data_IF_049195298998
#
_entry.id   IF_049195298998
#
_cell.length_a   1.000
_cell.length_b   1.000
_cell.length_c   1.000
_cell.angle_alpha   90.00
_cell.angle_beta   90.00
_cell.angle_gamma   90.00
#
_symmetry.space_group_name_H-M   'P 1'
#
loop_
_entity.id
_entity.type
_entity.pdbx_description
1 polymer ?
#
# COMPACT_ATOMS: atom_id res chain seq x y z
N UNK A 1 4.16 22.70 0.08
CA UNK A 1 5.01 22.17 -0.50
C UNK A 1 4.97 22.53 -2.22
N UNK A 2 6.43 22.28 -2.83
CA UNK A 2 6.34 22.45 -3.77
C UNK A 2 5.18 22.39 -4.96
N UNK A 3 5.28 22.86 -5.96
CA UNK A 3 4.49 22.32 -6.90
C UNK A 3 4.37 20.82 -7.41
N UNK A 4 5.46 20.45 -7.31
CA UNK A 4 5.48 18.87 -7.62
C UNK A 4 4.99 17.75 -6.99
N UNK A 5 5.14 18.15 -5.77
CA UNK A 5 4.17 17.27 -4.87
C UNK A 5 2.91 17.45 -4.43
N UNK A 6 2.25 18.37 -5.00
CA UNK A 6 0.61 18.65 -4.85
C UNK A 6 -0.33 17.63 -5.77
N UNK A 7 -1.72 16.97 -5.42
CA UNK A 7 -1.99 16.29 -5.03
C UNK A 7 -3.14 17.01 -5.58
N UNK A 8 -3.30 18.35 -5.71
CA UNK A 8 -4.29 19.44 -5.76
C UNK A 8 -5.17 18.77 -6.99
N UNK A 9 -6.85 18.64 -6.91
CA UNK A 9 -7.82 17.93 -7.42
C UNK A 9 -7.63 16.99 -7.91
N UNK A 10 -6.37 15.89 -7.07
CA UNK A 10 -6.53 14.24 -7.57
C UNK A 10 -7.64 13.53 -6.68
N UNK A 11 -7.86 12.54 -7.04
CA UNK A 11 -8.87 11.53 -6.94
C UNK A 11 -7.99 10.21 -6.16
N UNK A 12 -7.82 9.76 -4.80
CA UNK A 12 -6.98 8.87 -4.54
C UNK A 12 -7.82 7.58 -4.10
N UNK A 13 -7.69 6.19 -4.59
CA UNK A 13 -8.29 5.10 -3.60
C UNK A 13 -7.30 4.60 -2.94
N UNK A 14 -7.41 4.60 -2.13
CA UNK A 14 -6.91 3.91 -1.11
C UNK A 14 -7.41 2.22 -0.69
N UNK A 15 -6.77 1.03 -1.15
CA UNK A 15 -7.42 -0.42 -0.36
C UNK A 15 -6.95 -0.74 0.76
N UNK A 16 -7.51 -0.97 1.48
CA UNK A 16 -6.95 -1.05 3.10
C UNK A 16 -6.53 0.34 3.48
N UNK A 17 -7.03 1.25 3.09
CA UNK A 17 -6.73 2.66 4.11
C UNK A 17 -7.14 2.96 5.58
N UNK A 18 -8.02 1.56 5.93
CA UNK A 18 -8.31 1.54 7.40
C UNK A 18 -7.01 1.21 8.37
N UNK A 19 -6.49 0.72 7.75
CA UNK A 19 -5.11 -0.06 8.47
C UNK A 19 -3.99 1.41 8.80
N UNK A 20 -2.98 0.89 9.38
CA UNK A 20 -2.14 2.25 9.66
C UNK A 20 -1.07 2.52 9.03
N UNK A 21 -0.43 1.68 7.91
CA UNK A 21 0.10 2.53 6.86
C UNK A 21 -0.43 2.79 6.03
N UNK A 22 -1.36 2.44 5.36
CA UNK A 22 -2.26 3.17 4.16
C UNK A 22 -2.81 4.50 4.98
N UNK A 23 -3.58 4.10 6.00
CA UNK A 23 -4.24 5.31 6.42
C UNK A 23 -3.10 6.50 6.68
N UNK A 24 -1.66 6.05 7.04
CA UNK A 24 -1.08 7.35 7.41
C UNK A 24 -0.80 8.15 5.76
N UNK A 25 -0.64 7.12 4.93
CA UNK A 25 -0.22 7.58 3.20
C UNK A 25 -2.00 8.60 2.66
N UNK A 26 -2.67 7.47 2.97
CA UNK A 26 -4.01 8.79 2.74
C UNK A 26 -3.65 9.89 3.65
N UNK A 27 -3.94 10.08 4.33
CA UNK A 27 -3.77 11.67 5.44
C UNK A 27 -2.15 12.47 4.71
N UNK A 28 -1.53 11.62 4.62
CA UNK A 28 -0.23 12.60 3.77
C UNK A 28 -1.03 12.76 2.14
N UNK A 29 -1.64 12.11 1.63
CA UNK A 29 -1.89 12.46 0.09
C UNK A 29 -3.30 13.52 0.03
N UNK A 30 -4.17 13.43 1.39
CA UNK A 30 -5.43 14.25 1.58
C UNK A 30 -4.37 15.96 2.03
N UNK A 31 -3.53 16.10 2.42
CA UNK A 31 -2.57 17.13 3.13
C UNK A 31 -1.97 17.61 1.91
N UNK A 32 -1.78 17.05 0.90
CA UNK A 32 -1.18 17.33 -0.18
C UNK A 32 -1.82 18.03 -1.07
N UNK A 33 -3.89 17.86 -0.95
CA UNK A 33 -4.41 18.25 -1.51
C UNK A 33 -5.33 17.24 -2.37
N UNK A 34 -5.19 16.08 -2.20
CA UNK A 34 -6.13 15.10 -3.07
C UNK A 34 -7.32 15.15 -1.94
N UNK A 35 -8.26 14.28 -3.12
CA UNK A 35 -9.85 13.64 -2.48
C UNK A 35 -9.17 12.50 -2.37
N UNK A 36 -9.62 12.09 -0.96
CA UNK A 36 -8.72 10.35 -0.46
C UNK A 36 -10.29 9.56 -0.22
N UNK A 37 -10.60 8.50 -1.01
CA UNK A 37 -11.31 7.17 -1.01
C UNK A 37 -11.18 6.23 0.23
N UNK A 38 -10.88 6.08 0.98
CA UNK A 38 -10.76 5.03 2.08
C UNK A 38 -11.75 3.68 1.56
N UNK A 39 -10.67 2.22 0.83
CA UNK A 39 -11.49 1.07 0.84
C UNK A 39 -11.22 0.39 2.24
N UNK A 40 -12.02 -0.56 2.96
CA UNK A 40 -12.07 -0.91 3.91
C UNK A 40 -12.90 -1.70 4.10
N UNK A 41 -13.09 -2.56 5.34
CA UNK A 41 -13.81 -3.53 6.35
C UNK A 41 -14.92 -2.57 7.51
N UNK A 42 -14.04 -1.80 8.10
CA UNK A 42 -14.13 -1.10 9.28
C UNK A 42 -14.27 0.09 9.78
N UNK A 43 -15.69 0.66 9.80
CA UNK A 43 -15.86 1.99 9.66
C UNK A 43 -15.64 2.85 10.69
N UNK A 44 -15.50 2.11 11.99
CA UNK A 44 -15.07 3.14 12.94
C UNK A 44 -13.61 3.47 12.82
N UNK A 45 -12.79 2.40 12.16
CA UNK A 45 -11.31 3.03 11.95
C UNK A 45 -11.10 3.81 10.91
N UNK A 46 -12.15 3.64 9.78
CA UNK A 46 -12.38 4.82 9.16
C UNK A 46 -12.84 6.00 9.56
N UNK A 47 -14.24 6.25 10.17
CA UNK A 47 -14.47 7.57 10.94
C UNK A 47 -13.22 8.06 11.59
N UNK A 48 -12.44 7.33 12.64
CA UNK A 48 -11.09 7.85 13.13
C UNK A 48 -10.30 8.54 12.15
N UNK A 49 -9.86 7.80 11.19
CA UNK A 49 -8.85 8.47 10.08
C UNK A 49 -9.84 9.46 9.38
N UNK A 50 -10.65 9.46 8.67
CA UNK A 50 -11.22 10.73 8.23
C UNK A 50 -11.72 12.15 9.09
N UNK A 51 -11.19 11.69 10.20
CA UNK A 51 -11.54 12.97 11.61
C UNK A 51 -9.98 13.54 11.58
N UNK A 52 -8.89 12.87 11.37
CA UNK A 52 -7.45 13.42 11.60
C UNK A 52 -7.68 14.22 10.21
N UNK A 53 -8.21 13.71 8.72
CA UNK A 53 -8.05 14.09 7.53
C UNK A 53 -8.27 15.50 7.72
N UNK A 54 -9.82 15.56 8.25
CA UNK A 54 -10.65 17.09 8.49
C UNK A 54 -10.03 17.70 9.54
N UNK A 55 -9.68 17.32 10.06
CA UNK A 55 -8.73 18.20 11.49
C UNK A 55 -7.79 18.72 10.39
N UNK A 56 -6.81 18.22 9.68
CA UNK A 56 -5.98 18.71 9.21
C UNK A 56 -6.11 19.38 8.04
N UNK A 57 -7.36 19.81 7.78
CA UNK A 57 -8.39 20.04 6.62
C UNK A 57 -8.04 19.73 5.26
N UNK A 58 -7.91 18.38 5.10
CA UNK A 58 -7.35 17.59 3.83
C UNK A 58 -9.58 17.20 3.64
N UNK A 59 -9.32 16.49 2.22
CA UNK A 59 -10.87 15.60 2.24
C UNK A 59 -10.96 14.54 1.83
N UNK A 60 -11.90 13.73 2.48
CA UNK A 60 -11.94 12.13 1.79
C UNK A 60 -13.26 11.87 2.64
N UNK A 61 -13.39 10.30 2.08
CA UNK A 61 -15.07 9.27 2.51
C UNK A 61 -14.57 8.09 2.51
N UNK A 62 -14.87 7.33 2.84
CA UNK A 62 -14.94 5.79 3.32
C UNK A 62 -15.92 5.49 2.45
N UNK A 63 -15.62 4.11 1.59
CA UNK A 63 -16.58 2.93 1.34
C UNK A 63 -16.46 1.80 2.12
N UNK A 64 -17.25 0.98 2.32
CA UNK A 64 -16.99 -0.45 2.64
C UNK A 64 -16.77 -1.19 1.77
N UNK A 65 -15.60 -1.98 1.40
CA UNK A 65 -15.57 -2.89 0.08
C UNK A 65 -14.70 -3.56 1.03
N UNK A 66 -14.42 -4.97 0.30
CA UNK A 66 -13.83 -6.32 0.51
C UNK A 66 -12.52 -6.36 -1.38
N UNK A 67 -11.25 -6.35 -1.00
CA UNK A 67 -10.31 -6.47 -1.98
C UNK A 67 -10.53 -7.40 -2.65
N UNK A 68 -10.82 -8.75 -1.93
CA UNK A 68 -10.98 -9.89 -2.46
C UNK A 68 -11.93 -10.45 -3.42
N UNK A 69 -12.99 -9.01 -3.17
CA UNK A 69 -14.57 -9.60 -4.21
C UNK A 69 -13.86 -8.59 -5.14
N UNK A 70 -13.89 -9.10 -6.94
CA UNK A 70 -13.91 -8.00 -7.83
C UNK A 70 -15.34 -7.74 -7.74
N UNK A 71 -16.44 -8.08 -7.75
CA UNK A 71 -17.99 -7.41 -7.87
C UNK A 71 -18.08 -6.19 -7.31
N UNK A 72 -17.46 -6.35 -5.96
CA UNK A 72 -17.59 -4.85 -4.91
C UNK A 72 -16.77 -3.55 -5.79
N UNK A 73 -15.53 -4.46 -5.98
CA UNK A 73 -14.26 -3.01 -6.01
C UNK A 73 -14.74 -2.61 -7.73
N UNK A 74 -15.69 -3.46 -8.71
CA UNK A 74 -16.05 -2.73 -9.33
C UNK A 74 -17.47 -1.70 -9.39
N UNK A 75 -18.14 -2.27 -8.31
CA UNK A 75 -19.41 -1.43 -7.64
C UNK A 75 -18.61 0.24 -7.28
N UNK A 76 -18.06 -0.46 -6.47
CA UNK A 76 -16.88 0.90 -6.42
C UNK A 76 -16.46 1.67 -6.99
N UNK A 77 -15.76 1.25 -8.20
CA UNK A 77 -15.29 1.97 -9.52
C UNK A 77 -16.10 2.87 -9.66
N UNK A 78 -17.26 2.34 -9.83
CA UNK A 78 -18.30 3.00 -10.89
C UNK A 78 -19.49 3.91 -9.95
N UNK A 79 -19.30 3.52 -8.54
CA UNK A 79 -19.56 5.09 -7.73
C UNK A 79 -18.50 6.26 -7.64
N UNK A 80 -17.53 5.70 -7.58
CA UNK A 80 -16.30 6.67 -7.51
C UNK A 80 -16.07 7.52 -8.84
N UNK A 81 -16.41 7.26 -10.04
CA UNK A 81 -16.31 7.51 -11.23
C UNK A 81 -18.05 8.68 -11.21
N UNK A 82 -18.86 8.23 -11.01
CA UNK A 82 -20.52 8.83 -10.64
C UNK A 82 -20.03 9.72 -10.01
N UNK A 83 -19.04 9.90 -9.24
CA UNK A 83 -19.26 10.89 -7.79
C UNK A 83 -17.87 12.13 -8.13
N UNK A 84 -16.81 11.32 -8.64
CA UNK A 84 -15.96 12.30 -8.80
C UNK A 84 -14.93 12.47 -10.20
N UNK A 85 -16.09 11.41 -11.40
CA UNK A 85 -15.40 11.68 -12.70
C UNK A 85 -13.72 10.84 -12.88
N UNK A 86 -12.95 10.65 -11.75
CA UNK A 86 -11.57 10.25 -12.19
C UNK A 86 -11.13 9.17 -10.78
N UNK A 87 -10.47 8.48 -11.28
CA UNK A 87 -9.30 8.24 -10.02
C UNK A 87 -8.36 7.82 -10.82
N UNK A 88 -7.11 9.31 -9.91
CA UNK A 88 -5.47 9.65 -10.51
C UNK A 88 -4.91 8.30 -9.76
N UNK A 89 -5.01 8.27 -8.29
CA UNK A 89 -3.98 7.50 -7.64
C UNK A 89 -4.58 6.43 -7.03
N UNK A 90 -4.15 5.16 -7.08
CA UNK A 90 -4.58 3.89 -6.37
C UNK A 90 -3.41 3.06 -5.07
N UNK A 91 -4.07 3.25 -4.23
CA UNK A 91 -2.67 2.02 -3.54
C UNK A 91 -3.68 0.97 -3.12
N UNK A 92 -2.67 -0.18 -3.37
CA UNK A 92 -3.20 -1.76 -3.00
C UNK A 92 -2.36 -2.11 -1.61
N UNK A 93 -2.69 -1.62 -0.61
CA UNK A 93 -2.53 -2.36 0.83
C UNK A 93 -3.13 -3.30 1.40
N UNK A 94 -4.14 -3.42 1.10
CA UNK A 94 -4.97 -4.59 1.82
C UNK A 94 -3.84 -6.06 1.81
N UNK A 95 -3.68 -6.70 3.17
CA UNK A 95 -2.48 -7.63 3.49
C UNK A 95 -2.62 -8.46 4.42
N UNK A 96 -2.35 -9.46 4.61
CA UNK A 96 -2.20 -10.23 5.92
C UNK A 96 -1.23 -11.08 5.80
N UNK A 97 -0.68 -11.69 7.23
CA UNK A 97 0.30 -12.15 7.05
C UNK A 97 0.35 -13.01 8.41
N UNK A 98 0.45 -14.30 8.96
CA UNK A 98 0.58 -15.83 9.71
C UNK A 98 2.44 -16.06 9.54
N UNK A 99 2.31 -15.49 11.34
CA UNK A 99 4.04 -16.29 11.19
C UNK A 99 3.94 -17.51 11.78
N UNK A 100 4.32 -18.84 10.67
CA UNK A 100 3.83 -20.33 11.16
C UNK A 100 4.79 -20.58 10.61
N UNK A 101 6.13 -21.85 11.08
CA UNK A 101 7.13 -22.85 10.81
C UNK A 101 6.33 -23.22 9.73
N UNK A 102 7.42 -23.71 8.47
CA UNK A 102 7.00 -24.06 7.16
C UNK A 102 6.44 -25.52 7.04
N UNK A 103 6.57 -26.14 7.85
CA UNK A 103 5.84 -27.43 7.71
C UNK A 103 4.43 -27.58 8.64
N UNK A 104 4.02 -26.62 9.07
CA UNK A 104 3.18 -26.31 9.96
C UNK A 104 1.92 -25.79 9.08
N UNK A 105 2.15 -25.00 8.28
CA UNK A 105 1.42 -24.33 6.87
C UNK A 105 0.37 -25.03 6.86
N UNK A 106 -1.21 -24.97 7.16
CA UNK A 106 -2.19 -25.56 6.26
C UNK A 106 -2.36 -24.90 4.92
N UNK A 107 -3.56 -25.99 4.36
CA UNK A 107 -3.43 -25.09 3.02
C UNK A 107 -4.78 -23.79 3.11
N UNK A 108 -5.42 -23.85 4.37
CA UNK A 108 -6.50 -23.09 4.43
C UNK A 108 -6.01 -21.53 4.87
N UNK A 109 -4.36 -21.29 5.61
CA UNK A 109 -3.51 -20.68 5.60
C UNK A 109 -2.79 -19.83 5.21
N UNK A 110 -2.53 -20.70 3.68
CA UNK A 110 -1.97 -20.64 2.53
C UNK A 110 -2.34 -19.61 1.30
N UNK A 111 -3.95 -20.48 1.19
CA UNK A 111 -5.11 -19.65 0.25
C UNK A 111 -5.57 -18.49 0.84
N UNK A 112 -5.70 -18.35 2.13
CA UNK A 112 -6.06 -16.91 2.86
C UNK A 112 -4.93 -16.12 2.46
N UNK A 113 -3.58 -16.10 2.38
CA UNK A 113 -2.99 -15.16 2.55
C UNK A 113 -2.55 -14.81 0.84
N UNK A 114 -2.59 -15.85 0.17
CA UNK A 114 -2.30 -15.82 -1.22
C UNK A 114 -3.47 -14.79 -1.68
N UNK A 115 -5.16 -15.15 -1.48
CA UNK A 115 -5.80 -14.89 -2.01
C UNK A 115 -5.82 -13.07 -1.50
N UNK A 116 -5.86 -13.02 -0.45
CA UNK A 116 -5.38 -11.43 0.23
C UNK A 116 -4.13 -10.87 -0.16
N UNK A 117 -2.96 -10.94 -0.35
CA UNK A 117 -2.17 -10.50 -1.00
C UNK A 117 -1.75 -10.64 -2.36
N UNK A 118 -2.60 -11.51 -2.77
CA UNK A 118 -2.17 -11.41 -4.64
C UNK A 118 -3.49 -10.82 -5.13
N UNK A 119 -4.41 -11.81 -4.83
CA UNK A 119 -5.59 -11.61 -5.82
C UNK A 119 -6.51 -10.29 -5.64
N UNK A 120 -6.27 -9.70 -4.40
CA UNK A 120 -6.86 -8.14 -3.99
C UNK A 120 -5.91 -7.40 -5.00
N UNK A 121 -4.56 -7.44 -4.99
CA UNK A 121 -3.85 -6.49 -5.32
C UNK A 121 -4.22 -6.49 -6.71
N UNK A 122 -4.39 -7.91 -7.64
CA UNK A 122 -4.40 -8.46 -9.37
C UNK A 122 -6.04 -7.50 -9.03
N UNK A 123 -7.06 -7.76 -8.65
CA UNK A 123 -8.17 -7.39 -8.73
C UNK A 123 -8.63 -5.43 -8.52
N UNK A 124 -7.73 -4.99 -7.90
CA UNK A 124 -7.55 -3.59 -7.46
C UNK A 124 -6.63 -3.32 -8.46
N UNK A 125 -5.52 -3.67 -9.41
CA UNK A 125 -5.00 -3.40 -10.48
C UNK A 125 -6.04 -3.38 -11.92
N UNK A 126 -6.59 -5.01 -12.26
CA UNK A 126 -7.57 -4.60 -12.92
C UNK A 126 -8.95 -3.47 -13.07
N UNK A 127 -9.66 -3.68 -12.12
CA UNK A 127 -10.83 -2.44 -12.14
C UNK A 127 -10.41 -1.25 -12.04
N UNK A 128 -9.46 -0.87 -11.24
CA UNK A 128 -8.79 0.72 -11.27
C UNK A 128 -7.95 1.07 -12.21
N UNK A 129 -6.58 0.45 -13.06
CA UNK A 129 -6.02 0.44 -13.70
C UNK A 129 -6.97 0.15 -15.33
N UNK A 130 -7.52 -0.03 -15.54
CA UNK A 130 -8.71 0.17 -16.90
C UNK A 130 -8.75 1.41 -16.79
N UNK A 131 -9.04 1.95 -15.64
CA UNK A 131 -9.77 3.48 -15.65
C UNK A 131 -8.93 4.32 -16.10
N UNK A 132 -7.60 4.26 -15.15
CA UNK A 132 -6.50 5.04 -15.55
C UNK A 132 -6.02 5.00 -17.09
N UNK A 133 -5.94 4.01 -17.49
CA UNK A 133 -5.36 3.30 -19.10
C UNK A 133 -6.33 3.76 -20.20
N UNK A 134 -7.34 3.74 -19.74
CA UNK A 134 -8.57 4.46 -20.80
C UNK A 134 -8.15 6.05 -20.79
N UNK A 135 -8.36 6.79 -19.69
CA UNK A 135 -7.88 8.02 -19.09
C UNK A 135 -6.10 8.49 -19.52
N UNK A 136 -5.54 7.30 -19.88
CA UNK A 136 -3.64 7.98 -20.04
C UNK A 136 -3.34 8.39 -19.24
N UNK A 137 -3.80 8.20 -18.03
CA UNK A 137 -3.16 9.16 -16.59
C UNK A 137 -3.22 8.43 -15.37
N UNK A 138 -2.69 7.85 -14.33
CA UNK A 138 -2.40 6.90 -13.46
C UNK A 138 -1.53 6.84 -12.58
N UNK A 139 -1.35 6.82 -11.15
CA UNK A 139 -0.30 6.06 -10.13
C UNK A 139 -0.78 5.12 -9.72
N UNK A 140 -0.41 3.88 -9.70
CA UNK A 140 -0.69 2.71 -8.74
C UNK A 140 0.16 2.69 -8.13
N UNK A 141 0.26 2.52 -6.46
CA UNK A 141 1.38 1.91 -5.38
C UNK A 141 0.90 1.30 -4.74
N UNK A 142 1.66 -0.02 -5.58
CA UNK A 142 1.38 -1.47 -4.34
C UNK A 142 2.07 -1.65 -3.39
N UNK A 143 1.37 -2.03 -2.26
CA UNK A 143 2.57 -1.99 -0.69
C UNK A 143 2.83 -3.75 -1.19
N UNK A 144 4.10 -3.50 -0.87
CA UNK A 144 5.19 -4.65 -1.04
C UNK A 144 5.63 -4.61 0.38
N UNK A 145 6.67 -5.65 0.65
CA UNK A 145 7.34 -5.71 1.81
C UNK A 145 9.24 -6.50 2.01
N UNK A 146 9.94 -5.70 2.64
CA UNK A 146 11.29 -6.35 2.65
C UNK A 146 11.71 -7.68 2.60
N UNK A 147 10.19 -9.03 3.11
CA UNK A 147 10.79 -9.69 3.34
C UNK A 147 10.01 -10.15 1.58
N UNK A 148 9.95 -9.50 0.57
CA UNK A 148 10.34 -10.29 -0.83
C UNK A 148 11.15 -9.88 -1.00
N UNK A 149 12.51 -9.27 -0.46
CA UNK A 149 13.68 -9.40 -1.05
C UNK A 149 14.89 -9.95 -0.56
N UNK A 150 14.53 -10.13 1.07
CA UNK A 150 15.28 -10.92 2.17
C UNK A 150 14.19 -11.93 2.94
N UNK A 151 15.45 -12.48 3.44
CA UNK A 151 14.21 -14.25 3.85
C UNK A 151 14.16 -13.44 5.47
N UNK A 152 12.90 -13.93 5.66
CA UNK A 152 12.97 -13.08 6.70
C UNK A 152 11.84 -14.77 7.87
N UNK A 153 11.79 -14.75 9.05
CA UNK A 153 11.78 -16.50 9.57
C UNK A 153 10.54 -16.12 9.70
N UNK A 154 10.08 -17.47 9.28
CA UNK A 154 8.42 -18.15 9.72
C UNK A 154 7.61 -16.64 9.27
N UNK A 155 7.56 -16.00 7.48
CA UNK A 155 6.31 -15.35 7.07
C UNK A 155 6.75 -16.12 5.75
N UNK A 156 7.03 -17.07 5.10
CA UNK A 156 6.75 -17.87 3.84
C UNK A 156 6.07 -17.37 2.85
N UNK A 157 4.95 -17.99 3.12
CA UNK A 157 3.60 -17.65 2.11
C UNK A 157 3.28 -16.18 2.26
N UNK A 158 3.65 -15.52 3.30
CA UNK A 158 3.64 -13.56 3.36
C UNK A 158 4.99 -13.33 2.05
N UNK A 159 6.11 -13.64 2.36
CA UNK A 159 7.22 -13.64 1.87
C UNK A 159 6.65 -13.85 0.35
N UNK A 160 6.31 -15.07 -0.16
CA UNK A 160 5.86 -15.73 -1.42
C UNK A 160 5.10 -14.74 -1.87
N UNK A 161 4.14 -13.83 -1.50
CA UNK A 161 2.69 -13.33 -1.69
C UNK A 161 3.33 -11.89 -2.19
N UNK A 162 4.26 -11.07 -1.49
CA UNK A 162 4.93 -10.23 -1.28
C UNK A 162 5.85 -9.80 -2.68
N UNK A 163 6.99 -11.24 -3.01
CA UNK A 163 7.72 -11.30 -3.88
C UNK A 163 6.49 -11.54 -5.28
N UNK A 164 5.79 -12.44 -5.70
CA UNK A 164 4.92 -12.41 -6.75
C UNK A 164 4.10 -10.55 -6.97
N UNK A 165 3.72 -9.61 -6.21
CA UNK A 165 3.39 -8.70 -6.36
C UNK A 165 4.56 -7.49 -6.67
N UNK A 166 5.54 -7.53 -6.25
CA UNK A 166 7.02 -6.89 -6.60
C UNK A 166 7.10 -7.27 -8.32
N UNK A 167 7.27 -8.15 -8.81
CA UNK A 167 7.22 -8.87 -9.83
C UNK A 167 5.86 -8.58 -10.91
N UNK A 168 4.89 -8.65 -10.27
CA UNK A 168 3.38 -8.17 -10.83
C UNK A 168 3.82 -6.71 -11.16
N UNK A 169 4.32 -6.00 -10.51
CA UNK A 169 4.14 -4.16 -10.43
C UNK A 169 4.94 -4.23 -11.90
N UNK A 170 6.48 -4.34 -11.53
CA UNK A 170 7.09 -4.34 -12.84
C UNK A 170 6.43 -4.99 -14.18
N UNK A 171 5.69 -5.98 -14.27
CA UNK A 171 4.71 -6.38 -15.32
C UNK A 171 3.79 -5.39 -15.74
N UNK A 172 3.29 -5.00 -15.04
CA UNK A 172 2.06 -3.50 -15.25
C UNK A 172 2.54 -2.87 -15.81
N UNK A 173 3.55 -2.02 -14.63
CA UNK A 173 4.54 -0.93 -15.14
C UNK A 173 5.23 -1.02 -16.91
N UNK A 174 5.82 -1.77 -17.49
CA UNK A 174 6.61 -1.96 -18.15
C UNK A 174 4.80 -2.26 -19.28
N UNK A 175 3.96 -2.91 -18.96
CA UNK A 175 2.52 -2.85 -20.32
C UNK A 175 1.94 -1.93 -20.21
N UNK A 176 1.90 -0.96 -18.94
CA UNK A 176 1.22 0.28 -18.82
C UNK A 176 1.58 1.49 -19.32
N UNK A 177 3.19 2.18 -18.89
CA UNK A 177 3.85 2.92 -18.98
C UNK A 177 3.62 3.75 -20.74
N UNK A 178 3.79 3.38 -21.35
CA UNK A 178 3.22 3.80 -22.71
C UNK A 178 2.05 4.14 -22.98
N UNK A 179 0.82 3.76 -21.97
CA UNK A 179 -0.60 4.11 -21.62
C UNK A 179 -0.57 5.38 -20.34
N UNK A 180 0.19 6.37 -20.38
CA UNK A 180 0.43 6.95 -19.54
C UNK A 180 0.21 6.94 -17.85
N UNK A 181 0.00 5.07 -17.60
CA UNK A 181 0.01 4.70 -16.15
C UNK A 181 1.61 4.43 -15.62
N UNK A 182 1.69 4.47 -14.72
CA UNK A 182 2.94 4.15 -13.39
C UNK A 182 2.77 3.28 -12.52
N UNK A 183 3.34 2.09 -12.55
CA UNK A 183 3.33 1.33 -11.80
C UNK A 183 4.21 1.09 -10.48
N UNK A 184 4.50 1.43 -9.34
CA UNK A 184 5.25 1.08 -8.38
C UNK A 184 4.97 0.10 -6.97
N UNK A 185 6.46 -0.15 -6.52
CA UNK A 185 5.67 -0.56 -5.49
C UNK A 185 6.67 -0.04 -4.39
N UNK A 186 5.96 0.06 -3.19
CA UNK A 186 6.31 1.01 -2.51
C UNK A 186 6.69 -0.19 -0.98
N UNK A 187 7.88 -0.46 -0.20
CA UNK A 187 8.47 -1.42 -0.02
C UNK A 187 8.82 -0.86 1.49
N UNK A 188 8.24 -0.88 2.66
CA UNK A 188 8.09 -0.82 4.18
C UNK A 188 9.07 -1.58 4.53
N UNK A 189 9.81 -1.63 5.29
CA UNK A 189 10.77 -2.51 6.36
C UNK A 189 10.05 -2.65 8.05
N UNK A 190 9.75 -2.40 9.12
CA UNK A 190 9.60 -3.19 10.36
C UNK A 190 8.77 -1.65 10.98
N UNK A 191 7.50 -1.49 10.62
CA UNK A 191 6.67 -0.28 11.13
C UNK A 191 5.33 -1.50 11.51
N UNK A 192 5.74 -1.81 12.76
CA UNK A 192 4.63 -2.30 14.09
C UNK A 192 4.45 -1.48 14.37
N UNK A 193 2.45 -1.79 14.02
CA UNK A 193 1.39 -1.07 14.49
C UNK A 193 1.70 -0.96 15.88
N UNK A 194 1.08 -0.20 17.20
CA UNK A 194 1.02 -0.11 18.78
C UNK A 194 0.29 -1.78 18.82
N UNK A 195 -0.41 -2.56 18.28
CA UNK A 195 -0.96 -4.07 18.51
C UNK A 195 -0.21 -4.50 18.33
N UNK A 196 0.66 -4.41 17.09
CA UNK A 196 1.70 -5.47 16.99
C UNK A 196 3.32 -5.53 17.95
N UNK A 197 3.46 -4.15 18.31
CA UNK A 197 4.44 -3.89 19.37
C UNK A 197 4.22 -4.37 20.61
N UNK A 198 3.17 -5.40 21.23
CA UNK A 198 2.84 -5.72 22.30
C UNK A 198 3.24 -7.05 22.16
N UNK A 199 3.09 -7.45 20.97
CA UNK A 199 3.27 -9.65 20.64
C UNK A 199 4.57 -9.55 20.26
N UNK A 200 5.37 -8.82 20.27
CA UNK A 200 6.70 -8.92 19.83
C UNK A 200 7.60 -9.19 21.02
N UNK A 201 8.60 -10.30 20.87
CA UNK A 201 9.10 -10.51 22.05
C UNK A 201 10.43 -9.71 21.94
N UNK A 202 11.06 -9.43 23.65
CA UNK A 202 11.79 -8.60 23.66
C UNK A 202 13.13 -8.88 22.35
N UNK A 203 13.47 -10.34 22.58
CA UNK A 203 14.42 -11.59 21.62
C UNK A 203 14.59 -10.74 20.10
N UNK A 204 13.09 -10.46 19.74
CA UNK A 204 12.14 -10.39 18.28
C UNK A 204 13.14 -8.85 18.15
N UNK A 205 12.23 -8.09 19.04
CA UNK A 205 12.51 -6.78 19.42
C UNK A 205 14.10 -6.56 18.77
N UNK A 206 15.20 -7.08 19.65
CA UNK A 206 16.26 -6.63 19.57
C UNK A 206 17.31 -7.13 18.18
N UNK A 207 16.82 -8.89 17.89
CA UNK A 207 17.20 -9.07 16.65
C UNK A 207 16.76 -8.14 15.50
N UNK A 208 15.70 -7.20 15.17
CA UNK A 208 15.13 -6.15 14.11
C UNK A 208 15.81 -5.52 14.18
N UNK A 209 16.24 -4.67 15.51
CA UNK A 209 16.85 -2.93 15.44
C UNK A 209 18.15 -3.48 15.43
N UNK A 210 18.86 -4.69 15.82
CA UNK A 210 20.75 -4.69 15.70
C UNK A 210 20.59 -5.27 14.42
N UNK A 211 19.88 -5.49 13.36
CA UNK A 211 19.73 -5.10 11.84
C UNK A 211 19.44 -4.08 11.00
N UNK A 212 19.05 -3.04 11.94
CA UNK A 212 18.36 -1.66 11.20
C UNK A 212 19.34 -0.41 11.58
N UNK A 213 20.53 -0.45 10.37
CA UNK A 213 21.40 0.91 11.38
C UNK A 213 20.47 2.19 11.57
N UNK A 214 19.43 2.47 11.61
CA UNK A 214 18.71 3.23 12.17
C UNK A 214 18.76 3.24 13.75
N UNK A 215 18.57 1.73 13.91
CA UNK A 215 18.10 1.31 15.35
C UNK A 215 16.72 1.42 16.01
N UNK A 216 15.66 1.67 15.25
CA UNK A 216 14.33 1.72 15.72
C UNK A 216 13.58 1.55 14.59
N UNK A 217 12.58 1.00 15.28
CA UNK A 217 11.29 0.76 14.26
C UNK A 217 10.64 2.28 13.18
N UNK A 218 10.72 2.00 11.96
CA UNK A 218 9.75 3.20 11.32
C UNK A 218 8.51 3.45 12.44
N UNK A 219 7.81 5.08 11.60
CA UNK A 219 6.78 5.32 12.11
C UNK A 219 5.80 5.60 10.84
N UNK A 220 4.48 5.36 10.97
CA UNK A 220 3.64 4.99 10.00
C UNK A 220 3.87 6.21 8.77
N UNK A 221 4.16 7.27 9.33
CA UNK A 221 4.29 9.09 8.84
C UNK A 221 5.84 9.07 7.66
N UNK A 222 6.55 8.45 8.34
CA UNK A 222 8.13 8.32 7.19
C UNK A 222 7.96 7.36 5.73
N UNK A 223 6.44 6.59 5.85
CA UNK A 223 6.03 6.10 4.44
C UNK A 223 5.59 7.79 3.48
N UNK A 224 5.20 8.77 4.12
CA UNK A 224 3.97 9.65 3.15
C UNK A 224 5.36 10.27 2.43
N UNK A 225 6.08 10.89 2.32
CA UNK A 225 7.37 11.30 1.82
C UNK A 225 7.49 10.28 0.76
N UNK A 226 7.73 9.34 0.58
CA UNK A 226 7.94 8.19 -0.72
C UNK A 226 6.64 7.83 -1.47
N UNK A 227 5.31 7.63 -0.46
CA UNK A 227 4.23 7.43 -1.20
C UNK A 227 3.79 8.97 -2.49
N UNK A 228 4.18 10.14 -1.33
CA UNK A 228 3.72 11.25 -1.92
C UNK A 228 4.69 11.61 -3.75
N UNK A 229 6.17 10.60 -3.33
CA UNK A 229 7.04 11.06 -4.72
C UNK A 229 6.33 10.41 -5.44
N UNK A 230 5.66 8.75 -5.12
CA UNK A 230 5.03 7.98 -6.22
C UNK A 230 3.71 8.38 -6.82
N UNK A 231 3.26 9.07 -6.13
CA UNK A 231 1.68 9.75 -6.22
C UNK A 231 1.62 10.36 -7.31
N UNK A 232 2.84 12.02 -6.92
CA UNK A 232 2.61 13.10 -7.80
C UNK A 232 3.37 13.18 -9.06
N UNK A 233 4.05 14.21 -8.95
CA UNK A 233 4.31 14.76 -10.40
C UNK A 233 5.66 14.54 -10.51
N UNK A 234 6.22 14.76 -9.05
CA UNK A 234 8.10 14.51 -8.60
C UNK A 234 8.59 13.11 -9.01
N UNK A 235 7.03 12.45 -9.28
CA UNK A 235 7.46 10.39 -9.19
C UNK A 235 7.42 10.45 -10.67
N UNK A 236 6.98 11.66 -11.67
CA UNK A 236 6.59 11.36 -13.01
C UNK A 236 7.48 10.06 -14.21
N UNK A 237 8.56 10.45 -13.70
CA UNK A 237 9.65 9.22 -14.68
C UNK A 237 10.02 7.87 -13.83
N UNK A 238 9.31 7.78 -12.77
CA UNK A 238 9.32 6.84 -11.62
C UNK A 238 8.00 5.62 -12.42
N UNK A 239 8.50 4.47 -13.05
CA UNK A 239 7.35 3.23 -12.97
C UNK A 239 8.55 2.33 -12.65
N UNK A 240 7.78 0.88 -12.68
CA UNK A 240 8.21 -0.35 -12.31
C UNK A 240 9.34 -0.39 -11.00
N UNK A 241 9.70 0.51 -10.55
CA UNK A 241 10.67 0.93 -9.17
C UNK A 241 10.05 0.21 -7.62
N UNK A 242 11.12 -0.09 -7.33
CA UNK A 242 10.87 -0.53 -6.06
C UNK A 242 11.50 0.55 -4.66
N UNK A 243 10.71 1.18 -4.38
CA UNK A 243 11.04 2.04 -3.46
C UNK A 243 11.01 1.76 -1.66
N UNK A 244 12.43 1.43 -1.52
CA UNK A 244 12.56 0.68 -0.08
C UNK A 244 12.63 1.93 0.99
N UNK A 245 11.72 1.61 2.06
CA UNK A 245 11.76 2.70 3.63
C UNK A 245 11.75 2.32 4.55
N UNK A 246 13.34 1.89 5.12
CA UNK A 246 13.36 0.07 6.17
C UNK A 246 14.35 0.85 7.06
N UNK A 247 14.70 1.91 7.18
CA UNK A 247 16.12 2.43 7.72
C UNK A 247 17.25 1.74 7.78
N UNK A 248 17.16 1.17 6.73
CA UNK A 248 18.30 0.92 6.04
C UNK A 248 18.62 -0.96 6.53
N UNK A 249 17.70 -1.57 7.04
CA UNK A 249 17.73 -2.95 7.16
C UNK A 249 18.47 -3.85 5.65
N UNK A 250 17.65 -3.63 4.65
CA UNK A 250 18.16 -4.21 3.64
C UNK A 250 19.24 -3.60 3.01
N UNK A 251 19.88 -2.73 3.35
CA UNK A 251 21.15 -2.17 3.26
C UNK A 251 22.63 -3.26 4.10
N UNK A 252 22.14 -4.00 4.84
CA UNK A 252 22.97 -4.89 6.16
C UNK A 252 23.69 -5.66 5.72
N UNK A 253 25.12 -6.05 5.24
CA UNK A 253 25.67 -7.37 4.78
C UNK A 253 26.37 -8.27 5.31
N UNK A 254 26.73 -7.63 6.84
CA UNK A 254 27.28 -8.09 7.81
C UNK A 254 27.29 -7.71 8.91
#
# INVERSE_FOLDING_TARGET
MSSLFSLQGRTAVVIGGTGELCGAMAEGFAGAGAHVILVGRDPVKAEARLAKIKAAGGSGEFKVGEATNKADLIRLRDEILAQHGKVDILVNGAGVNSPTPFLEIDEAQLDRILTVNIKGVVFGCQVFGEVMVKASSGSIINLGSESAILPLSRVFTYSASKAAVHNLSKNLAREWAPKGVRVNTLVPGFFPAEQNRKVLTPERVASILGKTPMARFGEAKELIGASLLLASDAGSFITGSEIVVDGGFAAMSI
#
